data_IF_057827848102
#
_entry.id   IF_057827848102
#
_cell.length_a   1.000
_cell.length_b   1.000
_cell.length_c   1.000
_cell.angle_alpha   90.00
_cell.angle_beta   90.00
_cell.angle_gamma   90.00
#
_symmetry.space_group_name_H-M   'P 1'
#
loop_
_entity.id
_entity.type
_entity.pdbx_description
1 polymer ?
#
# COMPACT_ATOMS: atom_id res chain seq x y z
N UNK A 1 -9.99 -17.23 -13.70
CA UNK A 1 -10.56 -16.39 -13.28
C UNK A 1 -10.47 -15.01 -14.62
N UNK A 2 -11.25 -14.46 -15.43
CA UNK A 2 -10.95 -13.57 -17.02
C UNK A 2 -11.49 -12.43 -16.15
N UNK A 3 -10.66 -11.61 -16.53
CA UNK A 3 -10.96 -9.86 -16.47
C UNK A 3 -11.22 -9.56 -17.92
N UNK A 4 -12.97 -8.98 -17.52
CA UNK A 4 -13.65 -7.99 -18.33
C UNK A 4 -13.66 -7.40 -18.67
N UNK A 5 -14.71 -6.55 -19.56
CA UNK A 5 -14.84 -5.07 -19.85
C UNK A 5 -15.65 -4.55 -19.01
N UNK A 6 -14.29 -3.40 -18.40
CA UNK A 6 -14.74 -2.57 -17.11
C UNK A 6 -14.47 -3.06 -15.79
N UNK A 7 -13.22 -4.20 -16.09
CA UNK A 7 -12.51 -4.84 -14.84
C UNK A 7 -11.16 -3.60 -14.93
N UNK A 8 -10.91 -3.37 -13.59
CA UNK A 8 -9.84 -2.51 -13.46
C UNK A 8 -8.56 -3.41 -12.53
N UNK A 9 -7.15 -3.17 -13.54
CA UNK A 9 -6.40 -4.45 -12.61
C UNK A 9 -5.04 -3.26 -12.05
N UNK A 10 -4.86 -3.27 -11.23
CA UNK A 10 -3.54 -2.52 -10.33
C UNK A 10 -2.73 -3.25 -10.23
N UNK A 11 -1.54 -2.93 -10.84
CA UNK A 11 -0.09 -3.80 -10.67
C UNK A 11 0.86 -3.22 -9.74
N UNK A 12 1.13 -3.59 -8.41
CA UNK A 12 1.58 -3.03 -7.42
C UNK A 12 3.13 -3.39 -7.71
N UNK A 13 4.42 -3.14 -7.78
CA UNK A 13 5.92 -3.78 -7.13
C UNK A 13 5.57 -3.73 -5.68
N UNK A 14 5.70 -4.91 -4.74
CA UNK A 14 5.73 -4.49 -3.90
C UNK A 14 6.94 -4.52 -2.86
N UNK A 15 8.19 -4.87 -3.60
CA UNK A 15 9.37 -4.89 -3.37
C UNK A 15 10.06 -3.07 -2.78
N UNK A 16 10.00 -2.71 -4.77
CA UNK A 16 10.15 -1.27 -4.26
C UNK A 16 9.16 -0.46 -3.47
N UNK A 17 8.07 -0.32 -3.02
CA UNK A 17 7.13 0.14 -2.56
C UNK A 17 7.58 -0.15 -1.20
N UNK A 18 7.66 -1.54 -0.28
CA UNK A 18 8.35 -1.69 1.05
C UNK A 18 9.67 -1.06 0.98
N UNK A 19 10.62 -1.09 0.26
CA UNK A 19 11.95 -0.49 0.30
C UNK A 19 11.65 1.31 0.16
N UNK A 20 10.83 1.87 -0.43
CA UNK A 20 10.57 3.35 -0.13
C UNK A 20 10.46 3.90 1.44
N UNK A 21 8.80 2.30 1.16
CA UNK A 21 8.50 2.96 2.71
C UNK A 21 9.25 2.59 3.89
N UNK A 22 10.13 1.80 4.06
CA UNK A 22 11.49 1.79 5.04
C UNK A 22 12.23 2.45 5.25
N UNK A 23 12.36 4.22 3.97
CA UNK A 23 13.61 4.72 4.20
C UNK A 23 12.47 6.25 4.05
N UNK A 24 11.11 6.09 4.35
CA UNK A 24 10.18 7.66 3.75
C UNK A 24 10.33 8.02 5.45
N UNK A 25 10.14 6.97 6.49
CA UNK A 25 9.64 7.93 7.62
C UNK A 25 10.98 7.38 8.70
N UNK A 26 10.43 8.27 10.05
CA UNK A 26 11.83 8.37 11.13
C UNK A 26 10.96 7.01 11.77
N UNK A 27 12.32 6.28 12.37
CA UNK A 27 11.98 4.93 13.22
C UNK A 27 10.78 4.74 14.11
N UNK A 28 10.06 3.73 13.33
CA UNK A 28 8.73 3.52 13.76
C UNK A 28 8.74 2.09 15.15
N UNK A 29 8.35 1.59 16.06
CA UNK A 29 8.53 1.04 16.48
C UNK A 29 7.11 0.73 17.29
N UNK A 30 6.71 -0.74 17.75
CA UNK A 30 5.53 -1.49 17.70
C UNK A 30 5.70 -1.03 19.99
N UNK A 31 4.84 -0.58 20.28
CA UNK A 31 4.54 -0.01 21.97
C UNK A 31 5.07 -1.39 22.85
N UNK A 32 4.35 -2.54 22.40
CA UNK A 32 4.38 -4.10 23.29
C UNK A 32 5.84 -4.68 23.45
N UNK A 33 6.85 -4.61 22.78
CA UNK A 33 8.09 -5.12 22.46
C UNK A 33 8.88 -4.56 21.65
N UNK A 34 9.09 -3.29 21.00
CA UNK A 34 9.55 -2.45 20.54
C UNK A 34 10.01 -2.60 18.80
N UNK A 35 9.95 -3.90 18.33
CA UNK A 35 9.90 -3.84 17.20
C UNK A 35 9.75 -3.23 15.95
N UNK A 36 10.52 -2.82 15.11
CA UNK A 36 10.38 -1.74 14.24
C UNK A 36 9.29 -2.34 13.16
N UNK A 37 8.34 -1.40 12.74
CA UNK A 37 7.11 -1.45 11.76
C UNK A 37 6.88 -0.44 10.76
N UNK A 38 7.96 0.28 10.49
CA UNK A 38 7.85 1.70 10.02
C UNK A 38 7.82 1.26 8.31
N UNK A 39 8.07 0.39 7.94
CA UNK A 39 8.08 -0.19 6.74
C UNK A 39 7.00 -0.70 6.06
N UNK A 40 6.35 -1.45 7.37
CA UNK A 40 5.10 -2.32 7.02
C UNK A 40 3.87 -1.14 7.03
N UNK A 41 4.02 -0.58 8.09
CA UNK A 41 2.99 0.88 8.57
C UNK A 41 2.80 1.80 7.20
N UNK A 42 4.18 2.24 6.44
CA UNK A 42 3.91 2.89 5.60
C UNK A 42 3.66 2.63 4.11
N UNK A 43 3.80 0.99 4.09
CA UNK A 43 3.41 0.00 2.71
C UNK A 43 2.01 0.23 2.96
N UNK A 44 1.52 -0.20 3.95
CA UNK A 44 0.07 -0.45 4.24
C UNK A 44 -0.48 1.30 4.05
N UNK A 45 -0.24 2.13 4.14
CA UNK A 45 -0.78 3.69 4.57
C UNK A 45 -0.68 3.82 2.37
N UNK A 46 0.62 3.31 1.89
CA UNK A 46 0.48 3.52 0.38
C UNK A 46 -0.86 2.97 -0.15
N UNK A 47 -0.74 1.52 0.03
CA UNK A 47 -2.02 0.56 -0.54
C UNK A 47 -3.36 1.50 -0.39
N UNK A 48 -3.64 2.31 1.12
CA UNK A 48 -5.09 1.85 2.01
C UNK A 48 -4.75 3.44 0.84
N UNK A 49 -4.18 4.80 0.58
CA UNK A 49 -4.39 5.63 -0.72
C UNK A 49 -4.68 5.25 -2.19
N UNK A 50 -4.02 4.31 -2.41
CA UNK A 50 -4.27 3.86 -3.90
C UNK A 50 -5.75 2.97 -4.08
N UNK A 51 -6.42 2.20 -2.83
CA UNK A 51 -7.64 1.64 -2.97
C UNK A 51 -8.83 3.05 -2.40
N UNK A 52 -8.41 3.95 -1.66
CA UNK A 52 -9.43 4.99 -1.57
C UNK A 52 -9.36 6.26 -2.12
N UNK A 53 -8.60 6.85 -2.71
CA UNK A 53 -8.27 7.61 -4.24
C UNK A 53 -8.85 7.11 -5.21
N UNK A 54 -8.79 6.12 -5.73
CA UNK A 54 -9.76 5.38 -6.84
C UNK A 54 -11.22 4.98 -6.54
N UNK A 55 -11.87 5.69 -5.77
CA UNK A 55 -13.29 6.03 -5.75
C UNK A 55 -13.88 6.83 -6.48
N UNK A 56 -14.64 6.42 -7.33
CA UNK A 56 -15.80 7.02 -8.40
C UNK A 56 -15.61 6.38 -9.66
N UNK A 57 -16.96 6.63 -10.57
CA UNK A 57 -17.16 6.38 -11.96
C UNK A 57 -16.09 5.67 -12.83
N UNK A 58 -14.86 5.80 -12.57
CA UNK A 58 -13.74 5.19 -13.74
C UNK A 58 -12.65 4.42 -12.56
N UNK A 59 -13.25 4.26 -10.73
CA UNK A 59 -12.27 3.45 -9.91
C UNK A 59 -12.31 2.18 -9.91
N UNK A 60 -11.84 1.25 -9.47
CA UNK A 60 -12.03 -0.24 -9.38
C UNK A 60 -12.87 -0.90 -8.64
N UNK A 61 -13.43 -1.77 -9.22
CA UNK A 61 -14.69 -2.66 -8.26
C UNK A 61 -14.39 -3.71 -7.99
#
# INVERSE_FOLDING_TARGET
MTFGKGCHLHLIDGSAFIFRAYHALPPLTRKSDGLPIGAVAGFCNMLWGQLTANKGKSGPT
#
